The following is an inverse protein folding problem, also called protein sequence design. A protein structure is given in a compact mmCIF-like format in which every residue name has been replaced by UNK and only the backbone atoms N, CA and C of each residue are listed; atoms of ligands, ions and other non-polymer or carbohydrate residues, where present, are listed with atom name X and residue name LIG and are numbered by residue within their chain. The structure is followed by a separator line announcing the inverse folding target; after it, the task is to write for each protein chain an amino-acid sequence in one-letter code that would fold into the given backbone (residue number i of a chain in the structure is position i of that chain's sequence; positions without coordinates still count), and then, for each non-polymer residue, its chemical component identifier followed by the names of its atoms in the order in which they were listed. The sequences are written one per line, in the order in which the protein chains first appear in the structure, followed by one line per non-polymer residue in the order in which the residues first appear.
data_IF_798388829174
#
_entry.id   IF_798388829174
#
_cell.length_a   1.000
_cell.length_b   1.000
_cell.length_c   1.000
_cell.angle_alpha   90.00
_cell.angle_beta   90.00
_cell.angle_gamma   90.00
#
_symmetry.space_group_name_H-M   'P 1'
#
loop_
_entity.id
_entity.type
_entity.pdbx_description
1 polymer ?
#
# COMPACT_ATOMS: atom_id res chain seq x y z
N UNK A 1 11.07 24.84 3.26
CA UNK A 1 11.16 23.58 2.54
C UNK A 1 10.23 23.35 1.37
N UNK A 2 11.27 22.50 0.56
CA UNK A 2 10.39 21.04 -0.21
C UNK A 2 9.07 20.04 0.13
N UNK A 3 8.40 20.16 0.02
CA UNK A 3 7.46 18.58 0.68
C UNK A 3 7.94 17.72 -0.26
N UNK A 4 8.01 16.24 0.48
CA UNK A 4 8.51 15.29 -0.22
C UNK A 4 7.74 15.05 -1.60
N UNK A 5 6.45 15.14 -1.54
CA UNK A 5 4.80 15.50 -2.34
C UNK A 5 5.66 15.93 -3.74
N UNK A 6 6.30 17.52 -3.59
CA UNK A 6 6.61 17.93 -4.55
C UNK A 6 7.85 17.45 -5.34
N UNK A 7 9.19 16.80 -4.12
CA UNK A 7 10.10 16.60 -4.83
C UNK A 7 9.48 15.07 -5.59
N UNK A 8 8.73 13.99 -5.25
CA UNK A 8 8.20 12.74 -5.99
C UNK A 8 7.68 13.68 -7.38
N UNK A 9 7.00 14.69 -7.47
CA UNK A 9 6.56 15.36 -8.42
C UNK A 9 7.45 15.84 -9.68
N UNK A 10 8.59 15.82 -9.26
CA UNK A 10 10.37 16.50 -10.04
C UNK A 10 10.75 15.07 -10.49
N UNK A 11 10.44 13.97 -9.43
CA UNK A 11 10.84 12.85 -9.98
C UNK A 11 10.80 12.34 -11.68
N UNK A 12 11.83 12.23 -12.50
CA UNK A 12 11.35 11.22 -14.00
C UNK A 12 10.78 10.09 -13.09
N UNK A 13 9.47 9.60 -14.27
CA UNK A 13 8.87 8.61 -14.41
C UNK A 13 7.52 8.43 -13.15
N UNK A 14 7.56 9.63 -12.42
CA UNK A 14 6.75 9.50 -11.50
C UNK A 14 5.49 10.83 -11.91
N UNK A 15 4.38 9.96 -12.11
CA UNK A 15 3.06 11.17 -12.33
C UNK A 15 2.16 11.30 -11.54
N UNK A 16 2.08 12.79 -11.54
CA UNK A 16 0.91 13.04 -9.94
C UNK A 16 -0.54 12.94 -10.58
N UNK A 17 -1.46 12.52 -9.46
CA UNK A 17 -2.80 11.92 -10.33
C UNK A 17 -3.30 13.15 -9.67
N UNK A 18 -4.04 14.19 -10.42
CA UNK A 18 -4.13 15.35 -10.37
C UNK A 18 -5.75 15.19 -9.07
N UNK A 19 -5.17 15.64 -7.97
CA UNK A 19 -6.35 15.65 -6.83
C UNK A 19 -5.80 17.23 -6.00
N UNK A 20 -6.43 18.04 -5.70
CA UNK A 20 -6.07 19.14 -4.51
C UNK A 20 -6.41 18.18 -2.87
N UNK A 21 -6.88 17.54 -3.21
CA UNK A 21 -7.57 16.71 -1.34
C UNK A 21 -5.98 15.64 -1.48
N UNK A 22 -5.43 15.05 -2.13
CA UNK A 22 -4.45 13.97 -1.86
C UNK A 22 -3.58 13.98 -2.60
N UNK A 23 -2.01 14.02 -2.02
CA UNK A 23 -1.16 13.14 -2.64
C UNK A 23 -0.88 12.04 -3.02
N UNK A 24 -1.65 12.03 -4.77
CA UNK A 24 -1.35 10.28 -5.13
C UNK A 24 -0.45 10.37 -6.48
N UNK A 25 0.50 9.50 -6.45
CA UNK A 25 1.29 9.15 -7.36
C UNK A 25 1.26 7.63 -7.79
N UNK A 26 1.67 7.50 -9.47
CA UNK A 26 1.55 6.55 -10.00
C UNK A 26 2.83 6.62 -10.76
N UNK A 27 3.60 5.10 -10.89
CA UNK A 27 4.68 4.88 -11.18
C UNK A 27 4.69 3.85 -12.03
N UNK A 28 4.68 3.35 -13.62
CA UNK A 28 4.39 2.44 -14.44
C UNK A 28 6.07 1.79 -14.11
N UNK A 29 6.05 0.69 -14.67
CA UNK A 29 7.21 -0.38 -14.53
C UNK A 29 7.97 -0.11 -13.60
N UNK A 30 7.60 0.28 -12.17
CA UNK A 30 8.26 -0.16 -11.09
C UNK A 30 8.89 -1.11 -10.94
N UNK A 31 8.38 -2.21 -11.35
CA UNK A 31 9.07 -3.06 -10.79
C UNK A 31 8.58 -4.12 -12.24
N UNK A 32 9.82 -4.97 -12.99
CA UNK A 32 9.86 -5.70 -14.07
C UNK A 32 9.10 -7.06 -13.68
N UNK A 33 8.41 -7.84 -14.43
CA UNK A 33 7.73 -8.29 -14.25
C UNK A 33 8.39 -9.89 -14.09
N UNK A 34 9.98 -10.02 -14.16
CA UNK A 34 10.34 -11.44 -13.03
C UNK A 34 10.60 -11.11 -11.95
N UNK A 35 10.91 -9.63 -11.23
CA UNK A 35 10.93 -9.10 -9.67
C UNK A 35 8.88 -9.80 -9.25
N UNK A 36 7.87 -9.37 -10.38
CA UNK A 36 7.16 -9.43 -9.96
C UNK A 36 6.70 -11.01 -9.50
N UNK A 37 6.98 -11.68 -10.89
CA UNK A 37 6.91 -13.03 -10.49
C UNK A 37 7.60 -13.56 -9.70
N UNK A 38 8.76 -13.05 -8.87
CA UNK A 38 9.11 -13.95 -7.72
C UNK A 38 9.00 -13.17 -6.30
N UNK A 39 7.97 -12.21 -6.51
CA UNK A 39 7.38 -11.80 -5.37
C UNK A 39 6.05 -12.92 -5.21
N UNK A 40 5.46 -13.29 -6.26
CA UNK A 40 4.06 -13.42 -6.00
C UNK A 40 4.21 -14.97 -5.50
N UNK A 41 5.59 -16.03 -6.46
CA UNK A 41 5.62 -17.40 -5.55
C UNK A 41 6.01 -17.28 -3.94
N UNK A 42 6.60 -16.12 -3.57
CA UNK A 42 6.61 -15.75 -1.99
C UNK A 42 5.64 -16.02 -1.59
N UNK A 43 4.63 -14.97 -1.47
CA UNK A 43 3.09 -14.76 -1.31
C UNK A 43 2.66 -15.96 -0.85
N UNK A 44 2.27 -16.96 -2.11
CA UNK A 44 1.92 -18.11 -2.58
C UNK A 44 2.61 -18.91 -1.56
N UNK A 45 4.26 -18.94 -1.10
CA UNK A 45 4.59 -20.11 -0.37
C UNK A 45 4.24 -20.03 1.11
N UNK A 46 3.98 -18.54 1.62
CA UNK A 46 3.58 -18.31 3.36
C UNK A 46 2.22 -17.46 3.55
N UNK A 47 1.46 -17.42 2.70
CA UNK A 47 0.20 -16.66 2.70
C UNK A 47 -0.90 -17.58 3.75
N UNK A 48 -1.51 -16.69 4.37
CA UNK A 48 -2.24 -17.00 5.33
C UNK A 48 -3.92 -16.09 5.11
N UNK A 49 -4.84 -16.10 5.59
CA UNK A 49 -6.07 -15.55 5.72
C UNK A 49 -5.87 -14.21 6.45
N UNK A 50 -6.15 -12.99 5.56
CA UNK A 50 -5.90 -11.85 6.00
C UNK A 50 -6.56 -11.39 6.94
N UNK A 51 -5.66 -10.64 8.43
CA UNK A 51 -6.24 -10.41 9.63
C UNK A 51 -6.16 -8.41 9.58
N UNK A 52 -7.39 -7.73 10.38
CA UNK A 52 -7.30 -6.81 10.27
C UNK A 52 -7.33 -6.29 10.99
N UNK A 53 -6.35 -4.75 11.86
CA UNK A 53 -5.76 -4.20 13.07
C UNK A 53 -6.95 -3.64 14.05
N UNK A 54 -8.03 -3.71 13.26
CA UNK A 54 -8.99 -3.19 13.85
C UNK A 54 -10.40 -3.98 14.10
N UNK A 55 -10.72 -5.09 14.26
CA UNK A 55 -11.62 -5.89 14.39
C UNK A 55 -13.08 -4.82 14.80
N UNK A 56 -13.69 -4.48 13.47
CA UNK A 56 -14.56 -3.81 13.64
C UNK A 56 -15.79 -4.69 13.73
N UNK A 57 -15.84 -5.91 13.65
CA UNK A 57 -17.02 -7.10 13.60
C UNK A 57 -17.79 -7.49 12.32
N UNK A 58 -17.31 -6.71 11.02
CA UNK A 58 -18.06 -6.97 9.93
C UNK A 58 -17.44 -7.82 9.18
N UNK A 59 -17.89 -9.01 9.34
CA UNK A 59 -17.44 -10.16 8.45
C UNK A 59 -17.35 -9.96 7.07
N UNK A 60 -16.38 -10.31 6.48
CA UNK A 60 -15.94 -9.75 5.32
C UNK A 60 -15.32 -9.05 4.53
N UNK A 61 -14.94 -7.81 5.45
CA UNK A 61 -14.48 -6.63 5.69
C UNK A 61 -13.35 -6.48 4.58
N UNK A 62 -12.33 -7.63 5.16
CA UNK A 62 -11.08 -8.22 3.82
C UNK A 62 -11.24 -9.26 4.10
N UNK A 63 -11.26 -9.51 2.60
CA UNK A 63 -10.82 -11.63 2.40
C UNK A 63 -9.85 -11.68 1.93
N UNK A 64 -8.78 -11.31 1.45
CA UNK A 64 -7.88 -11.42 0.90
C UNK A 64 -6.95 -12.52 1.88
N UNK A 65 -5.82 -13.07 1.15
CA UNK A 65 -4.53 -13.73 1.88
C UNK A 65 -3.42 -12.95 1.81
N UNK A 66 -2.91 -12.98 2.83
CA UNK A 66 -1.46 -11.29 3.20
C UNK A 66 -0.54 -12.75 3.68
N UNK A 67 0.73 -12.32 3.14
CA UNK A 67 2.56 -12.92 3.59
C UNK A 67 2.81 -11.74 3.90
N UNK A 68 3.41 -12.04 5.27
CA UNK A 68 4.49 -10.57 5.48
C UNK A 68 5.96 -11.37 5.22
N UNK A 69 6.55 -10.85 3.76
CA UNK A 69 7.57 -11.26 3.03
C UNK A 69 8.51 -11.01 3.99
N UNK A 70 9.74 -11.37 3.93
CA UNK A 70 11.02 -11.95 4.66
C UNK A 70 12.37 -10.90 4.10
N UNK A 71 11.97 -9.37 5.14
CA UNK A 71 13.27 -8.46 4.62
C UNK A 71 14.63 -9.11 4.83
N UNK A 72 15.29 -10.31 5.10
CA UNK A 72 16.08 -10.26 4.74
C UNK A 72 16.41 -11.53 3.11
N UNK A 73 15.44 -11.65 2.52
CA UNK A 73 15.50 -12.13 1.38
C UNK A 73 15.82 -11.01 0.29
N UNK A 74 17.13 -11.59 -0.42
CA UNK A 74 16.99 -10.29 -1.13
C UNK A 74 16.48 -9.86 -2.03
N UNK A 75 15.66 -9.84 -2.77
CA UNK A 75 14.58 -9.42 -3.51
C UNK A 75 13.81 -8.86 -3.26
N UNK A 76 13.29 -9.26 -1.78
CA UNK A 76 12.65 -8.37 -1.01
C UNK A 76 13.45 -7.02 -0.54
N UNK A 77 14.18 -7.07 -0.21
CA UNK A 77 15.30 -6.32 0.47
C UNK A 77 15.89 -5.41 -0.43
N UNK A 78 15.74 -6.05 -1.62
CA UNK A 78 15.75 -4.89 -2.97
C UNK A 78 14.77 -4.02 -3.48
N UNK A 79 13.51 -4.83 -3.31
CA UNK A 79 12.28 -3.98 -3.78
C UNK A 79 12.13 -2.89 -2.33
N UNK A 80 12.34 -3.48 -1.16
CA UNK A 80 12.46 -2.44 0.11
C UNK A 80 13.11 -0.84 -0.31
N UNK A 81 14.64 -1.19 -0.62
CA UNK A 81 15.32 -0.19 -0.68
C UNK A 81 14.65 0.53 -1.70
N UNK A 82 14.33 0.07 -3.21
CA UNK A 82 13.95 0.98 -4.03
C UNK A 82 12.66 1.85 -3.76
N UNK A 83 11.64 1.40 -3.17
CA UNK A 83 10.56 1.87 -2.42
C UNK A 83 11.04 3.26 -1.31
N UNK A 84 12.48 2.71 -0.79
CA UNK A 84 12.62 4.03 0.54
C UNK A 84 13.24 4.84 -0.49
N UNK A 85 14.10 4.69 -1.44
CA UNK A 85 15.00 5.66 -2.12
C UNK A 85 13.86 6.61 -3.24
N UNK A 86 12.47 6.07 -3.59
CA UNK A 86 11.73 6.27 -4.55
C UNK A 86 11.22 7.85 -3.64
N UNK A 87 10.51 7.09 -2.59
CA UNK A 87 9.82 7.75 -1.39
C UNK A 87 10.86 8.92 -0.33
N UNK A 88 12.02 8.88 -0.71
CA UNK A 88 13.10 9.23 0.30
C UNK A 88 12.60 9.07 1.69
N UNK A 89 12.41 8.31 2.02
CA UNK A 89 12.09 7.93 3.33
C UNK A 89 13.19 6.89 3.87
N UNK A 90 14.17 7.04 5.19
CA UNK A 90 14.62 5.90 5.72
C UNK A 90 13.59 4.17 5.63
N UNK A 91 14.38 3.28 5.03
CA UNK A 91 14.04 2.06 5.39
C UNK A 91 13.48 1.84 7.00
N UNK A 92 14.28 2.17 7.81
CA UNK A 92 13.98 2.55 8.89
C UNK A 92 12.43 2.72 9.49
N UNK A 93 12.17 3.35 8.86
CA UNK A 93 10.69 3.67 9.08
C UNK A 93 9.38 2.68 8.73
N UNK A 94 10.01 2.01 7.90
CA UNK A 94 9.21 1.23 7.58
C UNK A 94 9.22 -0.49 8.12
N UNK A 95 7.33 -0.44 7.98
CA UNK A 95 6.88 -1.93 8.10
C UNK A 95 7.45 -2.65 7.14
N UNK A 96 7.57 -3.93 7.21
CA UNK A 96 7.70 -5.40 6.24
C UNK A 96 6.56 -5.05 5.26
N UNK A 97 7.83 -5.37 3.89
CA UNK A 97 6.48 -5.31 2.98
C UNK A 97 5.64 -6.67 3.03
N UNK A 98 4.29 -6.03 3.05
CA UNK A 98 3.19 -7.40 3.20
C UNK A 98 2.64 -7.43 1.47
N UNK A 99 2.54 -8.74 1.62
CA UNK A 99 2.33 -9.55 0.18
C UNK A 99 0.82 -9.44 0.56
N UNK A 100 0.00 -9.75 -0.33
CA UNK A 100 -1.62 -10.12 -0.69
C UNK A 100 -2.11 -10.57 -1.85
N UNK A 101 -3.22 -11.48 -1.45
CA UNK A 101 -3.50 -12.23 -2.56
C UNK A 101 -5.03 -12.29 -2.51
N UNK A 102 -5.83 -11.78 -4.02
CA UNK A 102 -6.82 -11.66 -3.98
C UNK A 102 -7.55 -12.55 -5.01
N UNK A 103 -8.40 -13.80 -4.46
CA UNK A 103 -8.82 -14.64 -5.57
C UNK A 103 -10.20 -14.52 -5.88
N UNK A 104 -10.72 -14.86 -7.01
CA UNK A 104 -12.22 -14.17 -7.60
C UNK A 104 -13.44 -13.92 -6.22
N UNK A 105 -14.00 -13.11 -6.67
CA UNK A 105 -15.34 -12.56 -5.03
C UNK A 105 -14.46 -11.69 -4.39
N UNK A 106 -13.03 -12.07 -4.01
CA UNK A 106 -12.67 -11.51 -2.81
C UNK A 106 -12.08 -9.83 -3.10
N UNK A 107 -12.06 -8.86 -2.28
CA UNK A 107 -11.97 -7.56 -1.87
C UNK A 107 -11.19 -7.13 -0.50
N UNK A 108 -11.20 -6.13 -0.56
CA UNK A 108 -10.71 -5.26 0.88
C UNK A 108 -11.77 -3.87 0.69
N UNK A 109 -13.13 -3.76 2.13
CA UNK A 109 -13.66 -2.76 1.66
C UNK A 109 -12.98 -2.00 2.03
N UNK A 110 -13.91 -0.26 1.79
CA UNK A 110 -13.29 1.10 2.28
C UNK A 110 -12.75 1.04 3.48
N UNK A 111 -11.67 1.75 3.41
CA UNK A 111 -10.62 2.00 4.74
C UNK A 111 -9.62 3.24 4.46
N UNK A 112 -9.05 3.39 5.08
CA UNK A 112 -7.97 4.69 5.62
C UNK A 112 -6.50 3.50 5.76
N UNK A 113 -5.46 3.74 5.54
CA UNK A 113 -4.14 2.95 6.02
C UNK A 113 -3.68 3.46 7.40
N UNK A 114 -4.13 4.90 8.01
CA UNK A 114 -3.98 5.21 8.99
C UNK A 114 -4.98 4.79 10.72
N UNK A 115 -4.15 4.21 11.15
CA UNK A 115 -4.74 4.02 12.87
C UNK A 115 -5.75 5.68 13.48
N UNK A 116 -7.01 5.07 13.66
CA UNK A 116 -8.02 5.67 13.91
C UNK A 116 -7.29 6.47 15.48
N UNK A 117 -7.26 8.07 15.51
CA UNK A 117 -7.66 8.64 16.45
C UNK A 117 -8.52 8.25 17.76
N UNK A 118 -7.94 7.73 18.96
CA UNK A 118 -8.65 7.39 19.62
C UNK A 118 -9.24 6.14 20.03
N UNK A 119 -9.12 5.43 18.98
CA UNK A 119 -9.33 3.95 18.77
C UNK A 119 -8.59 3.40 19.68
N UNK A 120 -9.17 2.42 19.96
CA UNK A 120 -8.80 1.14 20.95
C UNK A 120 -7.34 0.84 20.68
N UNK A 121 -6.83 0.45 19.57
CA UNK A 121 -5.39 -0.22 18.61
C UNK A 121 -4.92 1.11 18.70
N UNK A 122 -5.18 2.10 18.37
CA UNK A 122 -4.91 3.50 18.15
C UNK A 122 -2.92 3.23 19.32
N UNK A 123 -3.03 3.36 20.25
CA UNK A 123 -1.94 3.42 21.42
C UNK A 123 -1.27 2.47 21.31
N UNK A 124 -1.68 1.14 21.33
CA UNK A 124 -0.67 -0.44 20.60
C UNK A 124 0.03 0.37 19.38
N UNK A 125 -0.51 0.30 18.58
CA UNK A 125 -0.01 0.57 16.81
C UNK A 125 0.96 1.84 16.57
N UNK A 126 0.77 2.43 17.69
CA UNK A 126 1.76 4.36 17.71
C UNK A 126 1.96 4.08 18.38
N UNK A 127 2.54 3.65 19.44
CA UNK A 127 3.16 3.93 20.43
C UNK A 127 5.12 3.89 20.12
N UNK A 128 5.26 2.90 19.89
CA UNK A 128 6.66 2.75 18.94
C UNK A 128 7.68 3.87 18.34
N UNK A 129 6.21 3.18 16.61
CA UNK A 129 6.95 4.04 15.33
C UNK A 129 5.78 5.49 15.05
N UNK A 130 4.82 5.87 16.25
CA UNK A 130 3.92 6.58 15.52
C UNK A 130 2.97 6.21 14.45
N UNK A 131 2.27 7.47 13.52
CA UNK A 131 1.38 7.08 12.82
C UNK A 131 1.91 6.40 11.01
N UNK A 132 1.17 6.04 10.37
CA UNK A 132 1.23 5.45 9.10
C UNK A 132 0.99 6.81 8.11
N UNK A 133 2.18 7.49 7.92
CA UNK A 133 2.80 8.59 6.83
C UNK A 133 2.28 8.25 5.10
N UNK A 134 2.91 7.42 4.63
CA UNK A 134 2.92 7.10 3.45
C UNK A 134 2.42 5.73 3.36
N UNK A 135 1.59 5.42 2.27
CA UNK A 135 1.68 4.07 1.65
C UNK A 135 2.76 3.92 0.28
N UNK A 136 2.91 2.98 -0.08
CA UNK A 136 3.06 2.47 -1.28
C UNK A 136 2.87 1.36 -1.52
N UNK A 137 1.91 1.12 -2.10
CA UNK A 137 1.35 -0.46 -2.86
C UNK A 137 1.55 -0.62 -4.07
N UNK A 138 2.38 -1.82 -4.79
CA UNK A 138 2.60 -2.13 -6.07
C UNK A 138 1.90 -3.13 -6.44
N UNK A 139 0.91 -3.22 -7.95
CA UNK A 139 0.82 -4.07 -8.24
C UNK A 139 1.67 -5.46 -9.13
N UNK A 140 1.26 -6.72 -8.80
CA UNK A 140 2.60 -7.71 -9.42
C UNK A 140 2.21 -8.40 -10.48
N UNK A 141 0.24 -8.29 -10.77
CA UNK A 141 -0.22 -8.72 -12.24
C UNK A 141 -1.43 -7.95 -12.60
N UNK A 142 -1.68 -8.42 -13.45
CA UNK A 142 -2.81 -8.06 -13.94
C UNK A 142 -4.20 -9.13 -14.15
N UNK A 143 -5.44 -9.14 -12.83
CA UNK A 143 -6.19 -9.92 -12.95
C UNK A 143 -7.12 -9.54 -14.47
N UNK A 144 -7.54 -10.87 -14.96
CA UNK A 144 -8.67 -10.40 -16.02
C UNK A 144 -9.82 -9.89 -15.62
N UNK A 145 -10.16 -9.15 -15.03
CA UNK A 145 -11.33 -8.47 -14.58
C UNK A 145 -11.32 -7.88 -12.71
N UNK A 146 -11.70 -6.94 -12.95
CA UNK A 146 -11.75 -6.14 -11.15
C UNK A 146 -10.61 -6.33 -10.67
N UNK A 147 -10.49 -5.98 -9.56
CA UNK A 147 -9.49 -5.59 -8.38
C UNK A 147 -8.57 -4.20 -8.49
N UNK A 148 -8.99 -3.70 -9.16
CA UNK A 148 -9.11 -2.06 -9.23
C UNK A 148 -8.81 -1.34 -7.53
N UNK A 149 -8.02 -0.62 -7.69
CA UNK A 149 -8.07 0.13 -6.12
C UNK A 149 -8.90 1.28 -6.90
N UNK A 150 -9.89 2.05 -5.73
CA UNK A 150 -10.61 2.82 -5.64
C UNK A 150 -10.30 4.14 -4.65
N UNK A 151 -10.34 5.01 -5.03
CA UNK A 151 -10.02 6.39 -3.77
C UNK A 151 -11.38 6.88 -4.00
N UNK A 152 -12.28 6.95 -2.70
CA UNK A 152 -13.67 7.34 -2.96
C UNK A 152 -13.98 8.58 -2.45
N UNK A 153 -13.43 9.43 -1.97
CA UNK A 153 -13.17 11.09 -1.92
C UNK A 153 -13.44 12.06 -2.88
N UNK A 154 -12.31 11.74 -3.78
CA UNK A 154 -11.57 11.99 -4.42
C UNK A 154 -12.28 11.48 -5.66
N UNK A 155 -12.80 10.06 -5.88
CA UNK A 155 -13.50 9.72 -7.44
C UNK A 155 -12.14 9.36 -8.45
N UNK A 156 -11.07 8.92 -7.68
CA UNK A 156 -10.11 8.17 -8.64
C UNK A 156 -9.96 6.73 -8.76
N UNK A 157 -10.06 5.93 -9.66
CA UNK A 157 -9.72 4.18 -9.40
C UNK A 157 -8.57 3.93 -10.81
N UNK A 158 -7.38 3.41 -9.88
CA UNK A 158 -6.55 3.01 -10.61
C UNK A 158 -6.54 1.51 -11.00
N UNK A 159 -5.93 1.17 -11.83
CA UNK A 159 -6.61 0.01 -12.46
C UNK A 159 -4.82 -1.02 -12.41
N UNK A 160 -5.27 -2.26 -12.08
CA UNK A 160 -3.81 -3.09 -11.67
C UNK A 160 -3.27 -3.16 -13.51
N UNK A 161 -1.75 -2.99 -13.19
CA UNK A 161 -1.01 -3.15 -14.25
C UNK A 161 0.69 -3.82 -13.67
N UNK A 162 0.54 -4.66 -14.29
CA UNK A 162 2.17 -5.09 -13.95
C UNK A 162 3.40 -4.18 -13.81
N UNK A 163 3.99 -4.54 -12.50
CA UNK A 163 5.13 -3.38 -11.68
C UNK A 163 4.73 -2.30 -11.77
N UNK A 164 3.04 -1.85 -11.83
CA UNK A 164 2.98 -0.43 -10.98
C UNK A 164 2.89 -0.04 -9.82
N UNK A 165 3.59 0.90 -9.23
CA UNK A 165 3.55 1.47 -8.36
C UNK A 165 2.61 2.75 -8.01
N UNK A 166 2.08 2.63 -6.70
CA UNK A 166 1.21 3.57 -6.82
C UNK A 166 1.47 4.20 -4.89
N UNK A 167 1.58 5.54 -4.93
CA UNK A 167 2.27 6.10 -3.84
C UNK A 167 0.95 6.93 -3.19
N UNK A 168 1.12 7.12 -1.60
CA UNK A 168 -0.26 8.58 -1.40
C UNK A 168 0.16 8.76 0.41
N UNK A 169 -0.10 10.00 -0.11
CA UNK A 169 0.02 10.99 1.94
C UNK A 169 -0.65 9.98 2.44
N UNK A 170 -0.63 9.60 3.59
CA UNK A 170 -2.12 9.55 4.67
C UNK A 170 -2.21 10.58 5.58
N UNK A 171 -1.52 11.50 5.55
CA UNK A 171 -1.69 12.68 6.20
C UNK A 171 -2.08 14.22 5.43
N UNK A 172 -2.47 14.89 6.35
CA UNK A 172 -2.69 16.15 5.77
C UNK A 172 -1.91 17.10 6.62
N UNK A 173 -2.14 18.22 5.68
CA UNK A 173 -1.15 19.46 6.09
C UNK A 173 -0.81 19.99 7.71
N UNK A 174 -1.82 19.49 8.60
CA UNK A 174 -2.11 19.59 10.11
C UNK A 174 -1.64 18.28 10.58
N UNK A 175 -1.18 17.34 9.76
CA UNK A 175 -0.54 16.19 10.43
C UNK A 175 -1.28 15.09 11.18
N UNK A 176 -2.81 15.53 10.48
CA UNK A 176 -3.84 14.84 11.03
C UNK A 176 -3.78 13.73 9.59
N UNK A 177 -4.48 12.34 9.84
CA UNK A 177 -5.23 11.25 9.15
C UNK A 177 -5.86 12.57 8.24
N UNK A 178 -6.01 11.65 6.59
CA UNK A 178 -6.09 12.87 5.51
C UNK A 178 -7.59 11.87 5.16
N UNK A 179 -8.46 11.71 5.30
CA UNK A 179 -9.94 11.46 5.26
C UNK A 179 -9.80 11.26 3.26
N UNK A 180 -9.40 11.93 2.98
CA UNK A 180 -9.66 12.05 1.27
C UNK A 180 -8.34 10.69 0.76
N UNK A 181 -7.70 9.82 1.61
CA UNK A 181 -6.94 8.63 1.31
C UNK A 181 -8.12 7.29 1.36
N UNK A 182 -9.18 7.66 1.78
CA UNK A 182 -10.04 6.39 1.89
C UNK A 182 -10.51 5.65 0.91
N UNK A 183 -10.16 4.76 0.66
CA UNK A 183 -9.80 3.75 -0.49
C UNK A 183 -10.30 2.54 -0.26
N UNK A 184 -10.53 1.63 -1.33
CA UNK A 184 -10.76 -0.07 -1.55
C UNK A 184 -10.17 -0.52 -2.22
N UNK A 185 -10.05 -1.81 -1.93
CA UNK A 185 -9.04 -2.88 -2.89
C UNK A 185 -10.52 -3.12 -3.84
N UNK A 186 -11.40 -2.89 -4.89
CA UNK A 186 -12.20 -3.42 -5.58
C UNK A 186 -12.26 -5.34 -5.96
N UNK A 187 -13.03 -5.51 -5.78
CA UNK A 187 -13.48 -7.38 -5.60
C UNK A 187 -12.63 -7.98 -7.32
N UNK A 188 -11.82 -9.18 -6.72
CA UNK A 188 -11.60 -9.64 -8.59
C UNK A 188 -12.67 -10.45 -9.21
N UNK A 189 -13.05 -10.24 -10.22
CA UNK A 189 -14.62 -10.86 -10.95
C UNK A 189 -13.79 -12.23 -11.72
N UNK A 190 -12.44 -12.10 -11.99
CA UNK A 190 -11.88 -12.81 -12.90
C UNK A 190 -10.35 -12.91 -12.79
N UNK A 191 -9.78 -14.05 -12.66
CA UNK A 191 -8.37 -14.36 -12.67
C UNK A 191 -7.78 -14.05 -11.10
N UNK A 192 -7.08 -13.89 -10.49
CA UNK A 192 -5.98 -13.61 -9.44
C UNK A 192 -5.85 -12.28 -9.51
N UNK A 193 -5.70 -11.65 -7.83
CA UNK A 193 -4.58 -10.11 -8.21
C UNK A 193 -3.71 -10.56 -7.00
N UNK A 194 -2.13 -9.92 -7.06
CA UNK A 194 -1.31 -9.87 -6.75
C UNK A 194 -0.89 -8.19 -6.09
N UNK A 195 -0.81 -8.31 -5.04
CA UNK A 195 -0.01 -6.83 -4.71
C UNK A 195 0.71 -6.88 -3.63
N UNK A 196 1.95 -5.99 -3.31
CA UNK A 196 3.10 -5.58 -2.41
C UNK A 196 2.73 -4.35 -1.43
N UNK A 197 2.29 -4.50 -0.52
CA UNK A 197 2.11 -2.52 0.43
C UNK A 197 3.17 -2.49 1.37
N UNK A 198 3.78 -1.60 1.63
CA UNK A 198 4.83 -1.00 1.98
C UNK A 198 4.44 0.09 2.87
N UNK A 199 4.31 -0.08 3.97
CA UNK A 199 3.71 1.47 4.98
C UNK A 199 4.75 2.44 5.35
N UNK A 200 4.79 3.48 5.46
CA UNK A 200 5.50 4.81 6.34
C UNK A 200 5.53 5.18 7.54
N UNK A 201 6.19 4.76 8.50
CA UNK A 201 5.98 5.27 10.07
C UNK A 201 6.34 6.69 10.35
N UNK A 202 5.97 7.45 10.85
CA UNK A 202 6.60 8.75 11.46
C UNK A 202 7.94 8.56 12.29
N UNK A 203 8.35 7.55 13.12
CA UNK A 203 9.37 7.46 13.08
C UNK A 203 9.84 6.03 12.80
N UNK A 204 11.32 5.56 13.07
CA UNK A 204 11.87 3.76 13.29
C UNK A 204 11.14 3.65 14.57
N UNK A 205 11.07 1.85 14.19
CA UNK A 205 11.10 1.38 14.86
C UNK A 205 12.13 0.88 15.55
N UNK A 206 12.28 1.08 16.64
CA UNK A 206 13.50 0.83 17.64
C UNK A 206 14.34 -1.07 17.64
#
# INVERSE_FOLDING_TARGET
MVSRAQLLGLTPGVQKVPSPKLDLFVVRNFLDAGVCAGLMERIDARRRPSEIADDIGVAGYRTSETCDLDSVDPLVAEVDRRISELLRIPASHGEPIQGQRYAVGQEFKVHTDTFEPGGYDFYIHTAEAGQRTWTAMCYLNEPEDGGATRFKLIGKTIHPETGKLVAWNNLGPDWQPNPATLHQGMKVRRGTKYIITKWFRERSAG
#
